data_IF_081768104495
#
_entry.id   IF_081768104495
#
_cell.length_a   1.000
_cell.length_b   1.000
_cell.length_c   1.000
_cell.angle_alpha   90.00
_cell.angle_beta   90.00
_cell.angle_gamma   90.00
#
_symmetry.space_group_name_H-M   'P 1'
#
loop_
_entity.id
_entity.type
_entity.pdbx_description
1 polymer ?
#
# COMPACT_ATOMS: atom_id res chain seq x y z
N UNK A 1 -21.70 25.49 -9.99
CA UNK A 1 -21.20 24.03 -9.01
C UNK A 1 -22.60 23.86 -7.72
N UNK A 2 -23.28 22.99 -7.73
CA UNK A 2 -23.99 22.53 -7.36
C UNK A 2 -23.26 22.24 -5.16
N UNK A 3 -24.08 23.22 -4.47
CA UNK A 3 -23.30 22.89 -3.03
C UNK A 3 -23.65 22.05 -2.33
N UNK A 4 -23.05 21.05 -1.58
CA UNK A 4 -23.45 20.04 -0.77
C UNK A 4 -24.13 20.67 0.26
N UNK A 5 -25.42 20.22 0.71
CA UNK A 5 -25.85 20.20 1.80
C UNK A 5 -25.42 20.46 3.02
N UNK A 6 -24.72 19.45 3.07
CA UNK A 6 -24.21 19.39 4.58
C UNK A 6 -22.76 19.54 4.47
N UNK A 7 -22.15 20.03 3.48
CA UNK A 7 -20.32 20.58 3.57
C UNK A 7 -21.16 21.57 2.63
N UNK A 8 -21.11 22.90 2.66
CA UNK A 8 -21.29 24.07 1.40
C UNK A 8 -19.68 24.26 1.15
N UNK A 9 -18.50 24.00 1.64
CA UNK A 9 -17.25 24.42 1.52
C UNK A 9 -16.31 22.92 1.02
N UNK A 10 -17.35 21.86 0.48
CA UNK A 10 -16.88 21.13 0.00
C UNK A 10 -16.41 20.74 -1.51
N UNK A 11 -15.46 20.82 -1.71
CA UNK A 11 -14.68 20.61 -3.33
C UNK A 11 -14.00 19.67 -3.65
N UNK A 12 -14.80 19.08 -4.92
CA UNK A 12 -14.03 17.73 -5.42
C UNK A 12 -12.65 18.15 -5.74
N UNK A 13 -10.96 17.26 -5.15
CA UNK A 13 -9.81 17.68 -5.73
C UNK A 13 -9.76 17.71 -7.25
N UNK A 14 -11.15 17.02 -8.25
CA UNK A 14 -10.49 17.26 -9.41
C UNK A 14 -10.71 18.47 -10.19
N UNK A 15 -11.64 19.29 -9.50
CA UNK A 15 -12.06 20.86 -9.57
C UNK A 15 -10.90 21.73 -9.52
N UNK A 16 -10.22 21.62 -8.36
CA UNK A 16 -8.92 22.25 -8.08
C UNK A 16 -7.80 22.09 -8.83
N UNK A 17 -7.48 20.84 -9.48
CA UNK A 17 -6.59 20.49 -10.51
C UNK A 17 -6.68 20.64 -11.57
N UNK A 18 -7.91 20.85 -11.85
CA UNK A 18 -8.36 21.30 -13.33
C UNK A 18 -8.21 23.40 -13.34
N UNK A 19 -8.28 23.83 -11.85
CA UNK A 19 -7.92 25.58 -11.99
C UNK A 19 -6.37 25.26 -12.09
N UNK A 20 -5.99 24.73 -11.18
CA UNK A 20 -4.54 24.80 -11.07
C UNK A 20 -3.83 24.32 -12.60
N UNK A 21 -4.38 23.87 -13.51
CA UNK A 21 -3.83 23.11 -14.41
C UNK A 21 -4.06 24.63 -15.69
N UNK A 22 -5.57 24.97 -15.81
CA UNK A 22 -5.90 26.12 -16.55
C UNK A 22 -4.85 27.67 -16.11
N UNK A 23 -4.55 27.94 -14.76
CA UNK A 23 -3.59 28.84 -14.33
C UNK A 23 -2.28 28.52 -14.75
N UNK A 24 -1.43 27.35 -14.51
CA UNK A 24 -0.14 26.67 -15.20
C UNK A 24 -0.45 27.39 -16.76
N UNK A 25 -1.43 26.85 -17.34
CA UNK A 25 -1.55 27.04 -19.08
C UNK A 25 -1.49 28.93 -19.39
N UNK A 26 -1.30 29.62 -18.42
CA UNK A 26 -1.25 30.60 -18.67
C UNK A 26 0.12 31.35 -18.97
N UNK A 27 0.91 30.59 -18.46
CA UNK A 27 2.47 31.26 -18.21
C UNK A 27 3.27 30.48 -19.63
N UNK A 28 4.09 30.87 -20.02
CA UNK A 28 4.99 30.10 -20.75
C UNK A 28 6.29 29.64 -20.48
N UNK A 29 6.35 30.11 -19.43
CA UNK A 29 7.39 29.50 -18.90
C UNK A 29 7.59 28.96 -17.48
N UNK A 30 6.02 28.38 -17.64
CA UNK A 30 5.85 27.03 -16.94
C UNK A 30 6.73 26.02 -16.56
N UNK A 31 6.90 25.35 -15.55
CA UNK A 31 7.89 24.38 -15.12
C UNK A 31 7.56 23.17 -15.50
N UNK A 32 7.99 22.52 -16.02
CA UNK A 32 7.86 20.76 -16.34
C UNK A 32 8.69 20.11 -15.27
N UNK A 33 7.14 19.52 -14.35
CA UNK A 33 7.82 19.01 -12.92
C UNK A 33 7.58 17.05 -13.10
N UNK A 34 8.54 16.35 -12.79
CA UNK A 34 8.60 14.52 -13.02
C UNK A 34 8.78 14.39 -11.40
N UNK A 35 7.58 13.25 -10.72
CA UNK A 35 8.00 13.01 -9.97
C UNK A 35 8.23 11.41 -10.05
N UNK A 36 9.04 10.59 -9.05
CA UNK A 36 8.97 9.40 -9.34
C UNK A 36 8.80 8.70 -7.86
N UNK A 37 8.30 7.63 -8.00
CA UNK A 37 8.46 6.75 -6.36
C UNK A 37 9.05 5.43 -6.67
N UNK A 38 9.83 5.24 -6.08
CA UNK A 38 10.49 4.01 -5.83
C UNK A 38 9.70 3.22 -4.85
N UNK A 39 9.29 2.10 -5.32
CA UNK A 39 8.99 0.57 -4.60
C UNK A 39 9.64 -0.46 -4.31
N UNK A 40 9.35 -1.66 -3.64
CA UNK A 40 10.21 -2.84 -3.58
C UNK A 40 10.21 -2.95 -5.08
N UNK A 41 11.46 -4.05 -4.92
CA UNK A 41 12.04 -5.21 -6.36
C UNK A 41 12.25 -3.96 -7.07
N UNK A 42 12.64 -2.92 -6.68
CA UNK A 42 12.78 -1.77 -7.66
C UNK A 42 12.21 -1.06 -8.62
N UNK A 43 11.23 -1.02 -8.26
CA UNK A 43 9.78 -0.52 -9.37
C UNK A 43 9.49 0.86 -8.96
N UNK A 44 9.23 1.64 -10.08
CA UNK A 44 9.25 2.93 -10.49
C UNK A 44 8.15 3.56 -10.40
N UNK A 45 7.08 4.26 -9.95
CA UNK A 45 6.19 4.76 -10.48
C UNK A 45 6.42 6.12 -10.78
N UNK A 46 6.26 6.96 -12.25
CA UNK A 46 6.37 8.18 -12.58
C UNK A 46 5.25 8.67 -13.07
N UNK A 47 5.28 10.21 -12.99
CA UNK A 47 4.36 10.94 -13.60
C UNK A 47 4.86 12.35 -13.72
N UNK A 48 4.51 12.90 -15.07
CA UNK A 48 4.46 14.22 -15.02
C UNK A 48 3.98 15.12 -15.51
N UNK A 49 3.98 16.38 -14.93
CA UNK A 49 3.28 17.44 -15.20
C UNK A 49 4.02 19.03 -15.20
N UNK A 50 3.24 19.82 -15.34
CA UNK A 50 3.39 21.06 -15.34
C UNK A 50 3.21 22.00 -14.04
N UNK A 51 3.71 22.67 -13.52
CA UNK A 51 3.34 23.81 -12.75
C UNK A 51 3.97 25.14 -12.70
N UNK A 52 3.23 25.93 -11.80
CA UNK A 52 3.45 27.13 -11.91
C UNK A 52 4.97 27.49 -11.58
N UNK A 53 5.99 28.63 -12.56
CA UNK A 53 7.05 28.96 -12.29
C UNK A 53 7.51 29.50 -10.79
N UNK A 54 8.35 28.93 -10.45
CA UNK A 54 8.49 29.31 -8.46
C UNK A 54 8.86 30.52 -8.44
N UNK A 55 8.24 30.97 -7.38
CA UNK A 55 8.26 32.33 -6.98
C UNK A 55 6.73 32.91 -7.57
N UNK A 56 6.04 32.55 -8.39
CA UNK A 56 4.59 32.95 -8.54
C UNK A 56 3.84 32.32 -7.61
N UNK A 57 3.58 31.11 -7.24
CA UNK A 57 2.56 30.65 -6.29
C UNK A 57 3.34 29.39 -5.76
N UNK A 58 4.52 29.68 -5.66
CA UNK A 58 5.46 28.20 -4.08
C UNK A 58 4.27 27.83 -3.41
N UNK A 59 3.31 28.02 -2.61
CA UNK A 59 2.21 27.28 -1.64
C UNK A 59 1.58 26.44 -2.88
N UNK A 60 1.09 26.93 -3.42
CA UNK A 60 -0.08 26.17 -4.31
C UNK A 60 0.64 24.86 -5.41
N UNK A 61 1.99 25.70 -5.39
CA UNK A 61 2.87 24.46 -6.35
C UNK A 61 3.11 23.25 -5.16
N UNK A 62 3.80 23.74 -4.43
CA UNK A 62 4.38 22.92 -3.28
C UNK A 62 2.92 22.02 -2.44
N UNK A 63 1.33 22.47 -2.50
CA UNK A 63 0.12 21.93 -2.35
C UNK A 63 -0.17 20.57 -3.06
N UNK A 64 -0.04 20.94 -4.50
CA UNK A 64 -0.53 19.99 -5.41
C UNK A 64 0.53 19.22 -5.71
N UNK A 65 1.58 19.19 -5.77
CA UNK A 65 2.53 18.16 -5.45
C UNK A 65 2.64 17.26 -4.26
N UNK A 66 2.31 17.97 -3.49
CA UNK A 66 2.47 17.13 -1.66
C UNK A 66 0.45 16.39 -2.26
N UNK A 67 -0.12 16.66 -2.64
CA UNK A 67 -1.10 15.72 -2.84
C UNK A 67 -1.02 14.69 -3.38
N UNK A 68 -0.31 15.03 -5.16
CA UNK A 68 0.22 14.06 -6.06
C UNK A 68 0.92 13.07 -5.27
N UNK A 69 2.33 13.18 -4.61
CA UNK A 69 3.00 12.54 -3.87
C UNK A 69 2.54 11.11 -2.86
N UNK A 70 1.41 11.96 -1.95
CA UNK A 70 0.81 11.47 -1.01
C UNK A 70 -0.35 10.37 -1.93
N UNK A 71 -1.06 10.99 -2.36
CA UNK A 71 -1.93 10.19 -3.66
C UNK A 71 -1.08 8.46 -4.15
N UNK A 72 0.21 8.93 -4.95
CA UNK A 72 1.57 8.02 -5.19
C UNK A 72 1.30 6.89 -4.39
N UNK A 73 2.06 7.65 -3.04
CA UNK A 73 2.47 6.59 -1.61
C UNK A 73 1.24 5.35 -1.71
N UNK A 74 0.09 6.31 -1.54
CA UNK A 74 -1.17 5.35 -0.82
C UNK A 74 -1.59 4.78 -1.83
N UNK A 75 -1.49 4.83 -2.97
CA UNK A 75 -1.98 4.07 -4.16
C UNK A 75 -1.35 2.45 -4.75
N UNK A 76 -0.12 2.88 -4.43
CA UNK A 76 1.21 2.26 -5.15
C UNK A 76 2.29 1.61 -4.26
N UNK A 77 2.64 2.53 -2.87
CA UNK A 77 3.32 2.50 -1.77
C UNK A 77 4.62 2.95 -2.54
N UNK A 78 5.79 3.35 -1.54
CA UNK A 78 7.32 3.76 -1.89
C UNK A 78 7.70 3.95 -0.45
N UNK A 79 9.06 3.93 -0.78
CA UNK A 79 9.99 4.52 0.09
C UNK A 79 11.12 5.86 0.21
N UNK A 80 10.93 6.06 -1.60
CA UNK A 80 11.89 6.88 -1.74
C UNK A 80 11.51 7.66 -3.36
N UNK A 81 11.21 8.64 -2.98
CA UNK A 81 10.92 9.89 -3.70
C UNK A 81 12.12 10.95 -4.48
N UNK A 82 11.30 10.91 -5.79
CA UNK A 82 12.74 11.40 -7.05
C UNK A 82 12.32 12.75 -7.08
N UNK A 83 12.64 13.61 -7.61
CA UNK A 83 11.75 14.72 -7.72
C UNK A 83 12.87 15.71 -8.58
N UNK A 84 12.53 15.91 -9.81
CA UNK A 84 13.24 17.04 -11.11
C UNK A 84 12.53 18.13 -11.56
N UNK A 85 13.21 19.13 -12.27
CA UNK A 85 12.69 20.52 -12.34
C UNK A 85 12.14 22.06 -11.51
N UNK A 86 12.12 21.76 -9.87
CA UNK A 86 11.86 22.84 -9.48
C UNK A 86 12.60 22.33 -7.99
N UNK A 87 13.80 22.84 -7.74
CA UNK A 87 14.84 22.75 -6.54
C UNK A 87 13.89 23.52 -5.45
N UNK A 88 13.18 24.50 -5.83
CA UNK A 88 12.15 24.97 -4.33
C UNK A 88 11.04 24.07 -3.99
N UNK A 89 10.37 23.18 -5.07
CA UNK A 89 9.48 22.15 -4.62
C UNK A 89 10.29 20.83 -3.75
N UNK A 90 11.05 20.48 -4.38
CA UNK A 90 12.06 19.35 -3.45
C UNK A 90 12.71 19.89 -2.21
N UNK A 91 13.23 20.88 -1.47
CA UNK A 91 13.48 21.40 -1.01
C UNK A 91 12.08 21.25 0.21
N UNK A 92 10.73 21.90 -0.36
CA UNK A 92 9.82 21.73 0.67
C UNK A 92 8.91 20.18 0.94
N UNK A 93 9.34 19.56 -0.02
CA UNK A 93 8.35 17.95 -0.25
C UNK A 93 9.80 17.22 0.94
N UNK A 94 11.06 17.45 0.81
CA UNK A 94 12.47 16.71 1.72
C UNK A 94 11.72 17.42 3.09
N UNK A 95 11.58 18.44 3.38
CA UNK A 95 10.95 19.07 4.76
C UNK A 95 9.84 18.29 4.99
N UNK A 96 8.66 18.24 3.84
CA UNK A 96 7.34 17.54 4.82
C UNK A 96 7.49 16.35 4.76
N UNK A 97 8.33 15.48 4.14
CA UNK A 97 8.69 13.54 4.51
C UNK A 97 9.64 13.38 5.07
N UNK A 98 9.72 14.37 6.51
CA UNK A 98 10.77 13.99 7.04
C UNK A 98 10.02 13.47 8.76
N UNK A 99 11.35 13.46 9.98
CA UNK A 99 9.85 12.69 10.99
C UNK A 99 9.19 13.72 11.81
N UNK A 100 9.89 15.16 11.56
CA UNK A 100 9.25 16.01 12.52
C UNK A 100 8.23 16.91 11.34
N UNK A 101 7.74 16.56 9.72
CA UNK A 101 7.29 17.31 9.03
C UNK A 101 5.89 17.07 8.63
N UNK A 102 5.52 18.04 7.99
CA UNK A 102 3.80 17.88 7.83
C UNK A 102 3.14 16.36 7.25
N UNK A 103 4.30 15.34 6.99
CA UNK A 103 4.11 14.50 6.40
C UNK A 103 4.83 13.31 7.56
N UNK A 104 5.03 13.18 8.59
CA UNK A 104 5.81 12.71 9.47
C UNK A 104 5.21 10.99 9.81
N UNK A 105 3.62 11.04 9.77
CA UNK A 105 2.93 10.34 9.66
C UNK A 105 3.17 9.41 8.33
N UNK A 106 2.86 9.74 7.27
CA UNK A 106 3.37 9.13 5.86
C UNK A 106 4.94 8.52 6.02
N UNK A 107 5.77 9.36 6.63
CA UNK A 107 7.43 9.18 6.88
C UNK A 107 7.38 7.99 7.12
N UNK A 108 6.78 7.99 8.67
CA UNK A 108 7.07 6.72 8.89
C UNK A 108 6.36 5.58 9.00
N UNK A 109 5.06 5.27 8.77
CA UNK A 109 4.16 4.58 8.27
C UNK A 109 5.13 3.69 6.96
N UNK A 110 5.56 4.75 5.97
CA UNK A 110 6.26 3.90 4.71
C UNK A 110 7.28 3.53 5.31
N UNK A 111 7.99 4.35 5.76
CA UNK A 111 9.45 3.57 6.51
C UNK A 111 9.43 1.83 6.85
N UNK A 112 8.25 2.37 7.77
CA UNK A 112 7.94 0.85 8.60
C UNK A 112 7.26 -0.56 7.82
N UNK A 113 6.62 0.26 7.10
CA UNK A 113 5.92 -1.03 5.99
C UNK A 113 7.19 -1.62 4.64
N UNK A 114 8.25 -0.39 4.31
CA UNK A 114 9.49 -0.80 3.25
C UNK A 114 10.26 -1.57 4.29
N UNK A 115 10.50 -1.63 5.69
CA UNK A 115 12.22 -1.74 6.69
C UNK A 115 13.10 -1.02 5.81
N UNK A 116 13.07 0.73 5.27
CA UNK A 116 13.66 1.37 4.82
C UNK A 116 13.14 2.79 4.91
N UNK A 117 14.20 3.65 5.47
CA UNK A 117 14.06 5.19 5.68
C UNK A 117 13.09 5.94 4.32
N UNK A 118 12.39 6.54 4.80
CA UNK A 118 11.59 7.15 3.66
C UNK A 118 12.46 8.44 3.00
N UNK A 119 13.18 8.64 1.96
CA UNK A 119 13.99 9.47 1.21
C UNK A 119 13.44 10.33 0.06
N UNK A 120 13.83 11.56 0.42
CA UNK A 120 13.26 12.56 -0.85
C UNK A 120 14.48 13.05 -1.88
N UNK A 121 14.99 12.84 -2.71
CA UNK A 121 15.70 12.87 -4.04
C UNK A 121 15.70 14.12 -4.87
N UNK A 122 16.75 14.94 -5.07
CA UNK A 122 16.71 15.61 -6.45
C UNK A 122 17.26 15.10 -7.09
N UNK A 123 16.76 15.57 -8.46
CA UNK A 123 17.56 14.77 -9.55
C UNK A 123 17.81 16.02 -10.71
N UNK A 124 17.96 15.87 -11.77
CA UNK A 124 17.85 16.33 -13.28
C UNK A 124 16.91 15.49 -13.91
N UNK A 125 16.60 15.88 -14.88
CA UNK A 125 15.83 15.04 -16.33
C UNK A 125 16.32 14.09 -16.77
N UNK A 126 17.83 14.05 -16.70
CA UNK A 126 18.45 12.95 -16.80
C UNK A 126 19.06 12.08 -16.40
N UNK A 127 18.76 12.18 -15.17
CA UNK A 127 19.17 11.18 -13.69
C UNK A 127 18.02 10.73 -13.26
N UNK A 128 16.83 11.28 -13.12
CA UNK A 128 15.83 10.74 -12.52
C UNK A 128 15.33 9.09 -13.50
N UNK A 129 14.87 8.23 -12.29
CA UNK A 129 14.75 6.91 -13.20
C UNK A 129 13.42 6.93 -13.74
N UNK A 130 13.74 5.98 -14.70
CA UNK A 130 12.62 5.61 -15.25
C UNK A 130 11.57 4.83 -15.21
N UNK A 131 10.42 4.74 -15.35
CA UNK A 131 9.29 3.91 -15.42
C UNK A 131 9.29 2.79 -15.14
N UNK A 132 9.24 2.17 -13.87
CA UNK A 132 9.53 0.68 -14.52
C UNK A 132 8.44 -0.16 -13.49
N UNK A 133 7.67 -0.94 -14.24
CA UNK A 133 6.29 -1.65 -13.85
C UNK A 133 6.24 -3.04 -14.08
N UNK A 134 5.60 -3.64 -13.62
CA UNK A 134 5.65 -5.66 -13.66
C UNK A 134 4.17 -5.68 -13.83
N UNK A 135 3.66 -6.35 -14.57
CA UNK A 135 2.30 -6.49 -14.42
C UNK A 135 2.10 -8.25 -14.86
N UNK A 136 1.89 -9.03 -13.74
CA UNK A 136 1.45 -10.59 -13.74
C UNK A 136 0.31 -10.54 -13.72
N UNK A 137 0.06 -11.26 -14.59
CA UNK A 137 -1.64 -11.75 -14.61
C UNK A 137 -1.70 -13.01 -13.53
N UNK A 138 -2.72 -12.97 -12.41
CA UNK A 138 -2.95 -13.90 -11.56
C UNK A 138 -4.38 -14.37 -11.73
N UNK A 139 -4.43 -15.50 -11.73
CA UNK A 139 -6.33 -16.54 -11.37
C UNK A 139 -6.06 -17.28 -12.71
N UNK A 140 -7.47 -18.01 -13.04
CA UNK A 140 -7.71 -18.84 -13.56
C UNK A 140 -6.77 -20.36 -12.94
N UNK A 141 -6.37 -20.37 -12.22
CA UNK A 141 -5.51 -21.91 -11.88
C UNK A 141 -6.24 -22.67 -11.27
N UNK A 142 -6.90 -23.02 -11.74
CA UNK A 142 -8.22 -23.79 -11.28
C UNK A 142 -8.13 -25.09 -10.52
N UNK A 143 -6.81 -25.81 -11.57
CA UNK A 143 -6.34 -27.46 -11.32
C UNK A 143 -5.40 -27.64 -10.01
N UNK A 144 -5.96 -28.59 -9.89
CA UNK A 144 -5.38 -28.88 -8.24
C UNK A 144 -6.11 -28.80 -7.00
N UNK A 145 -5.57 -29.32 -5.72
CA UNK A 145 -6.19 -29.08 -4.67
C UNK A 145 -5.86 -27.63 -4.52
N UNK A 146 -6.68 -26.76 -3.65
CA UNK A 146 -5.88 -25.23 -3.55
C UNK A 146 -7.00 -24.39 -2.17
N UNK A 147 -6.71 -23.94 -1.07
CA UNK A 147 -7.09 -23.39 -0.12
C UNK A 147 -7.24 -21.94 -0.42
N UNK A 148 -8.52 -21.39 -0.34
CA UNK A 148 -8.41 -19.63 -0.26
C UNK A 148 -8.76 -19.08 0.80
N UNK A 149 -8.07 -18.97 2.25
CA UNK A 149 -8.08 -18.02 3.18
C UNK A 149 -8.67 -16.45 3.30
N UNK A 150 -9.52 -15.99 3.43
CA UNK A 150 -9.66 -14.76 4.06
C UNK A 150 -9.71 -14.37 5.57
N UNK A 151 -9.10 -13.39 5.93
CA UNK A 151 -9.00 -13.12 7.40
C UNK A 151 -8.91 -11.64 7.49
N UNK A 152 -10.58 -11.92 7.95
CA UNK A 152 -11.26 -10.50 8.20
C UNK A 152 -11.53 -9.97 9.97
N UNK A 153 -12.06 -8.87 9.53
CA UNK A 153 -11.40 -8.59 10.78
C UNK A 153 -12.10 -8.89 11.92
N UNK A 154 -13.19 -9.81 11.56
CA UNK A 154 -14.76 -10.03 12.48
C UNK A 154 -14.69 -11.65 12.28
N UNK A 155 -14.55 -12.02 11.26
CA UNK A 155 -14.86 -13.60 10.93
C UNK A 155 -13.78 -13.97 9.81
N UNK A 156 -13.10 -15.07 10.03
CA UNK A 156 -12.75 -16.01 8.49
C UNK A 156 -13.33 -16.55 8.05
N UNK A 157 -12.80 -16.79 6.82
CA UNK A 157 -13.54 -17.66 5.74
C UNK A 157 -12.31 -18.65 5.33
N UNK A 158 -12.61 -19.97 4.72
CA UNK A 158 -12.09 -20.82 4.50
C UNK A 158 -12.53 -21.43 3.34
N UNK A 159 -11.91 -21.52 2.06
CA UNK A 159 -12.48 -22.84 1.25
C UNK A 159 -11.44 -23.43 0.66
N UNK A 160 -11.72 -25.27 0.44
CA UNK A 160 -10.93 -26.07 -0.07
C UNK A 160 -11.90 -26.74 -1.14
N UNK A 161 -11.15 -26.28 -2.52
CA UNK A 161 -10.79 -26.44 -3.76
C UNK A 161 -9.90 -27.51 -4.47
N UNK A 162 -10.55 -28.53 -5.19
CA UNK A 162 -10.19 -29.20 -5.93
C UNK A 162 -10.65 -29.27 -7.37
N UNK A 163 -9.49 -29.03 -8.26
CA UNK A 163 -10.46 -28.91 -9.43
C UNK A 163 -10.90 -28.08 -10.20
N UNK A 164 -11.15 -27.02 -9.45
CA UNK A 164 -12.31 -26.11 -9.45
C UNK A 164 -13.41 -25.64 -8.75
N UNK A 165 -13.60 -27.39 -8.28
CA UNK A 165 -15.12 -27.66 -7.65
C UNK A 165 -14.83 -26.98 -5.57
N UNK A 166 -15.65 -26.56 -5.15
CA UNK A 166 -15.62 -26.67 -3.68
C UNK A 166 -15.92 -27.84 -3.13
N UNK A 167 -15.09 -28.28 -2.53
CA UNK A 167 -15.02 -29.70 -1.30
C UNK A 167 -15.55 -28.93 0.13
N UNK A 168 -15.00 -27.95 0.64
CA UNK A 168 -15.42 -27.19 2.01
C UNK A 168 -15.57 -26.10 2.01
N UNK A 169 -16.32 -25.35 2.82
CA UNK A 169 -16.31 -23.85 3.23
C UNK A 169 -16.99 -24.06 4.36
N UNK A 170 -16.18 -22.94 5.49
CA UNK A 170 -16.45 -22.09 6.22
C UNK A 170 -16.63 -20.94 6.40
N UNK A 171 -17.47 -20.27 7.59
CA UNK A 171 -17.15 -19.03 7.95
C UNK A 171 -16.90 -19.39 9.43
N UNK A 172 -15.57 -18.72 10.15
CA UNK A 172 -15.74 -18.47 12.16
C UNK A 172 -15.52 -17.02 12.44
N UNK A 173 -16.56 -17.04 13.51
CA UNK A 173 -16.71 -15.58 13.58
C UNK A 173 -14.96 -15.55 14.72
N UNK A 174 -14.36 -14.67 14.57
CA UNK A 174 -12.83 -14.49 15.78
C UNK A 174 -12.90 -13.29 16.05
N UNK A 175 -11.75 -12.91 17.22
CA UNK A 175 -11.64 -11.35 17.40
C UNK A 175 -9.97 -10.89 16.79
N UNK A 176 -9.57 -10.86 16.28
CA UNK A 176 -8.14 -10.61 16.34
C UNK A 176 -8.15 -9.40 16.72
N UNK A 177 -8.63 -8.19 16.48
CA UNK A 177 -8.34 -7.18 16.86
C UNK A 177 -8.76 -6.56 18.21
N UNK A 178 -8.99 -7.89 18.96
CA UNK A 178 -9.20 -7.57 20.60
C UNK A 178 -8.24 -8.21 21.50
N UNK A 179 -7.25 -9.08 20.97
CA UNK A 179 -6.43 -9.65 21.45
C UNK A 179 -5.08 -9.22 21.26
N UNK A 180 -4.10 -9.08 22.40
CA UNK A 180 -2.74 -9.19 22.22
C UNK A 180 -1.81 -10.02 21.92
N UNK A 181 -2.52 -11.31 22.03
CA UNK A 181 -1.96 -12.21 21.95
C UNK A 181 -1.92 -13.22 20.43
N UNK A 182 -0.57 -13.06 19.94
CA UNK A 182 -0.14 -13.58 18.79
C UNK A 182 -0.48 -14.95 18.81
N UNK A 183 -0.34 -15.94 19.44
CA UNK A 183 -0.44 -17.47 19.12
C UNK A 183 -2.18 -17.50 19.24
N UNK A 184 -3.15 -16.99 19.78
CA UNK A 184 -4.57 -16.99 18.95
C UNK A 184 -4.89 -17.09 17.52
N UNK A 185 -3.82 -15.51 16.92
CA UNK A 185 -3.87 -15.53 15.74
C UNK A 185 -3.12 -16.68 15.29
N UNK A 186 -2.03 -16.84 15.28
CA UNK A 186 -1.86 -18.25 15.06
C UNK A 186 -2.71 -20.03 14.82
N UNK A 187 -3.12 -19.91 16.11
CA UNK A 187 -3.89 -21.29 16.20
C UNK A 187 -5.60 -21.23 15.57
N UNK A 188 -5.81 -19.50 15.55
CA UNK A 188 -7.11 -19.93 14.25
C UNK A 188 -6.59 -19.84 13.01
N UNK A 189 -5.83 -19.32 12.41
CA UNK A 189 -5.08 -19.78 11.18
C UNK A 189 -4.89 -21.32 11.12
N UNK A 190 -3.71 -21.91 11.74
CA UNK A 190 -3.50 -23.05 11.68
C UNK A 190 -5.04 -24.01 11.32
N UNK A 191 -6.02 -23.96 12.71
CA UNK A 191 -6.76 -24.17 12.54
C UNK A 191 -7.64 -24.58 11.28
N UNK A 192 -7.82 -23.41 10.85
CA UNK A 192 -8.58 -23.30 9.00
C UNK A 192 -7.62 -23.87 8.19
N UNK A 193 -6.37 -23.85 7.92
CA UNK A 193 -5.35 -24.38 6.81
C UNK A 193 -5.53 -25.82 7.31
N UNK A 194 -5.89 -26.51 8.66
CA UNK A 194 -5.54 -27.95 8.93
C UNK A 194 -6.73 -28.58 8.19
N UNK A 195 -8.07 -28.02 9.28
CA UNK A 195 -9.42 -28.38 8.79
C UNK A 195 -9.29 -28.69 6.88
N UNK A 196 -9.35 -27.73 6.58
CA UNK A 196 -9.33 -27.37 4.76
C UNK A 196 -8.08 -28.89 4.33
N UNK A 197 -7.10 -28.98 4.46
CA UNK A 197 -6.54 -30.37 4.08
C UNK A 197 -6.90 -31.48 4.14
N UNK A 198 -7.24 -31.39 5.51
CA UNK A 198 -7.59 -33.05 5.64
C UNK A 198 -9.11 -33.10 4.71
N UNK A 199 -10.14 -32.27 4.75
CA UNK A 199 -11.15 -32.43 3.54
C UNK A 199 -10.86 -32.35 2.40
N UNK A 200 -9.05 -31.68 1.77
CA UNK A 200 -8.66 -32.10 0.55
C UNK A 200 -8.23 -33.45 0.39
N UNK A 201 -7.82 -34.44 1.33
CA UNK A 201 -7.15 -35.63 1.96
C UNK A 201 -5.98 -35.55 2.01
N UNK A 202 -5.73 -34.68 2.80
CA UNK A 202 -3.96 -34.59 3.53
C UNK A 202 -2.67 -33.69 2.97
N UNK A 203 -3.40 -33.27 1.84
CA UNK A 203 -2.24 -32.27 0.94
C UNK A 203 -3.09 -31.55 0.19
N UNK A 204 -1.88 -30.33 -0.06
CA UNK A 204 -3.05 -29.44 -1.17
C UNK A 204 -1.54 -28.71 -2.06
N UNK A 205 -2.13 -28.10 -2.87
CA UNK A 205 -0.79 -27.41 -3.74
C UNK A 205 -0.52 -26.35 -3.39
N UNK A 206 -1.71 -25.48 -3.30
CA UNK A 206 -1.30 -23.89 -3.23
C UNK A 206 -2.50 -23.10 -2.15
N UNK A 207 -2.19 -22.03 -1.30
CA UNK A 207 -3.25 -21.40 -0.51
C UNK A 207 -2.69 -20.19 -0.76
N UNK A 208 -3.83 -19.39 -1.30
CA UNK A 208 -4.26 -18.06 -1.26
C UNK A 208 -4.72 -17.22 -0.29
N UNK A 209 -4.21 -16.57 0.49
CA UNK A 209 -4.73 -15.44 1.65
C UNK A 209 -4.54 -14.22 1.47
N UNK A 210 -6.50 -13.73 1.20
CA UNK A 210 -6.37 -12.08 1.41
C UNK A 210 -6.44 -11.86 3.33
N UNK A 211 -6.52 -10.46 3.27
CA UNK A 211 -6.40 -9.66 4.47
C UNK A 211 -6.13 -8.32 3.94
N UNK A 212 -6.85 -7.68 5.15
CA UNK A 212 -6.70 -5.69 5.20
C UNK A 212 -4.99 -5.91 5.71
N UNK A 213 -4.16 -4.98 5.01
CA UNK A 213 -3.22 -4.42 5.37
C UNK A 213 -2.39 -3.93 3.76
N UNK A 214 -1.05 -4.24 4.56
CA UNK A 214 0.66 -4.35 3.40
C UNK A 214 0.78 -5.64 3.54
N UNK A 215 1.16 -6.15 2.76
CA UNK A 215 1.58 -7.74 2.36
C UNK A 215 2.85 -7.27 1.35
N UNK A 216 4.43 -7.89 1.94
CA UNK A 216 5.42 -7.72 0.84
C UNK A 216 6.19 -8.96 1.32
N UNK A 217 6.22 -9.85 0.10
CA UNK A 217 6.74 -10.99 -0.13
C UNK A 217 6.09 -11.93 0.78
N UNK A 218 4.82 -12.29 0.82
CA UNK A 218 4.14 -12.93 2.14
C UNK A 218 4.11 -12.94 3.59
N UNK A 219 4.75 -11.26 3.39
CA UNK A 219 5.32 -11.11 5.01
C UNK A 219 3.88 -10.19 5.36
N UNK A 220 2.92 -9.99 6.51
CA UNK A 220 2.12 -8.80 7.09
C UNK A 220 3.02 -7.56 7.48
N UNK A 221 3.50 -6.58 6.75
CA UNK A 221 4.13 -5.68 7.34
C UNK A 221 3.15 -4.85 8.15
N UNK A 222 2.13 -4.53 8.06
CA UNK A 222 0.94 -3.66 8.43
C UNK A 222 -0.33 -4.63 8.36
N UNK A 223 -1.26 -4.57 9.41
CA UNK A 223 -2.51 -5.08 9.14
C UNK A 223 -3.39 -5.16 10.37
N UNK A 224 -4.87 -4.77 10.62
CA UNK A 224 -5.41 -4.09 11.35
C UNK A 224 -5.69 -5.44 12.42
N UNK A 225 -5.40 -6.37 11.76
CA UNK A 225 -5.83 -7.22 12.55
C UNK A 225 -4.56 -7.62 14.04
N UNK A 226 -3.56 -7.13 13.62
CA UNK A 226 -2.42 -7.36 14.82
C UNK A 226 -2.65 -6.08 15.50
N UNK A 227 -3.52 -5.15 15.26
CA UNK A 227 -3.53 -3.34 16.21
C UNK A 227 -2.75 -3.48 17.45
N UNK A 228 -3.06 -4.87 18.13
CA UNK A 228 -3.27 -4.41 19.44
C UNK A 228 -1.33 -5.49 19.97
N UNK A 229 -1.05 -6.26 18.55
CA UNK A 229 -0.07 -6.88 19.24
C UNK A 229 1.23 -5.95 19.49
N UNK A 230 2.17 -6.79 20.71
CA UNK A 230 3.13 -6.04 21.09
C UNK A 230 4.42 -5.60 19.93
N UNK A 231 4.55 -4.65 20.32
CA UNK A 231 5.96 -4.04 19.46
C UNK A 231 6.82 -5.27 19.03
N UNK A 232 7.42 -6.18 20.04
CA UNK A 232 8.04 -7.52 20.69
C UNK A 232 8.21 -8.40 19.82
N UNK A 233 6.46 -8.55 19.34
CA UNK A 233 6.01 -9.90 18.58
C UNK A 233 5.66 -9.78 17.18
N UNK A 234 6.06 -8.34 16.88
CA UNK A 234 6.00 -7.86 15.12
C UNK A 234 6.95 -9.03 14.37
N UNK A 235 8.15 -9.78 14.56
CA UNK A 235 8.72 -10.79 14.17
C UNK A 235 8.35 -12.03 13.67
N UNK A 236 7.13 -12.22 14.84
CA UNK A 236 6.64 -13.27 14.41
C UNK A 236 5.26 -13.31 13.87
N UNK A 237 4.95 -11.75 14.09
CA UNK A 237 3.57 -11.25 12.72
C UNK A 237 4.09 -11.70 11.24
N UNK A 238 5.34 -11.42 10.88
CA UNK A 238 5.69 -11.15 9.50
C UNK A 238 6.01 -12.28 9.07
N UNK A 239 6.14 -13.73 10.39
CA UNK A 239 6.57 -14.54 9.75
C UNK A 239 4.85 -15.66 9.82
N UNK A 240 4.10 -15.14 10.35
CA UNK A 240 2.44 -16.24 11.11
C UNK A 240 2.52 -16.94 9.64
N UNK A 241 2.06 -16.89 8.41
CA UNK A 241 1.62 -17.13 7.49
C UNK A 241 2.49 -18.57 7.32
N UNK A 242 3.86 -18.31 6.79
CA UNK A 242 4.81 -19.27 6.72
C UNK A 242 5.02 -20.49 7.90
N UNK A 243 4.90 -19.48 9.47
CA UNK A 243 5.33 -20.32 10.01
C UNK A 243 3.95 -21.81 10.61
N UNK A 244 2.80 -21.26 10.30
CA UNK A 244 0.90 -22.04 9.95
C UNK A 244 1.75 -22.96 8.93
N UNK A 245 1.76 -22.45 7.90
CA UNK A 245 1.78 -23.23 7.03
C UNK A 245 2.80 -24.60 6.62
N UNK A 246 4.21 -24.19 7.38
CA UNK A 246 5.13 -25.34 7.75
C UNK A 246 4.41 -26.64 8.97
N UNK A 247 3.40 -26.30 9.80
CA UNK A 247 2.60 -26.87 10.54
C UNK A 247 1.75 -27.71 9.72
N UNK A 248 1.26 -27.60 9.06
CA UNK A 248 -0.15 -27.75 8.60
C UNK A 248 0.00 -29.03 7.61
N UNK A 249 1.52 -28.71 6.84
CA UNK A 249 2.13 -29.87 6.02
C UNK A 249 2.52 -31.05 6.60
#
# INVERSE_FOLDING_TARGET
MIKPILDPTFRPAIIGLREFKAEVEKYENKQHLIVAVERDQGYIYKREFDILPDGVNDKLNNFIVERYIKTILWLVGGFKIYIAGSHQVYAQIKEYYSENGLRAFDFDFMSTVYEKTVEVVECTYDTIPEEKNCSIPLGGNLNGKRIGFDAGGSDRKTSAVKDGETIYSEEVVWQPKLTEDIQYHYDEIYTAFKTSIDKLGGDVDYIGVSTAGVIINNRPMVSSLFIKTKKEDFERVKKILEATLKKSK
#
